data_IF_322077593853
#
_entry.id   IF_322077593853
#
_cell.length_a   1.000
_cell.length_b   1.000
_cell.length_c   1.000
_cell.angle_alpha   90.00
_cell.angle_beta   90.00
_cell.angle_gamma   90.00
#
_symmetry.space_group_name_H-M   'P 1'
#
loop_
_entity.id
_entity.type
_entity.pdbx_description
1 polymer ?
#
# COMPACT_ATOMS: atom_id res chain seq x y z
N UNK A 1 5.25 28.60 14.94
CA UNK A 1 7.12 28.41 15.01
C UNK A 1 7.74 28.12 13.59
N UNK A 2 9.23 28.49 13.60
CA UNK A 2 9.85 28.20 12.59
C UNK A 2 10.45 26.15 12.84
N UNK A 3 10.56 25.64 11.85
CA UNK A 3 11.04 24.18 11.95
C UNK A 3 11.57 23.82 10.52
N UNK A 4 12.34 22.60 10.60
CA UNK A 4 12.35 21.60 9.37
C UNK A 4 12.57 20.54 10.22
N UNK A 5 12.11 19.69 9.05
CA UNK A 5 11.93 18.07 9.13
C UNK A 5 12.19 17.47 7.97
N UNK A 6 13.32 16.24 7.87
CA UNK A 6 13.54 15.32 6.98
C UNK A 6 13.01 14.13 6.66
N UNK A 7 12.20 14.17 5.83
CA UNK A 7 11.40 13.08 5.74
C UNK A 7 11.71 11.65 5.42
N UNK A 8 11.08 10.80 5.77
CA UNK A 8 11.23 9.14 5.41
C UNK A 8 11.84 8.43 6.39
N UNK A 9 12.46 9.17 7.61
CA UNK A 9 13.23 8.88 9.03
C UNK A 9 13.27 7.15 9.27
N UNK A 10 12.01 6.63 8.99
CA UNK A 10 12.00 4.94 9.06
C UNK A 10 12.59 4.54 7.90
N UNK A 11 12.42 4.74 7.12
CA UNK A 11 13.51 4.24 5.91
C UNK A 11 15.09 4.08 5.79
N UNK A 12 15.88 3.58 6.84
CA UNK A 12 17.32 3.42 7.38
C UNK A 12 17.87 3.31 5.93
N UNK A 13 17.87 1.86 5.72
CA UNK A 13 18.03 0.99 4.79
C UNK A 13 17.86 1.55 3.02
N UNK A 14 19.12 1.48 2.43
CA UNK A 14 18.91 2.07 0.97
C UNK A 14 19.79 1.01 0.36
N UNK A 15 19.21 0.29 -1.05
CA UNK A 15 19.90 -0.33 -2.01
C UNK A 15 20.18 0.28 -2.82
N UNK A 16 19.85 1.77 -3.40
CA UNK A 16 20.39 2.93 -4.43
C UNK A 16 21.51 3.23 -3.92
N UNK A 17 22.57 4.00 -5.09
CA UNK A 17 23.56 4.63 -4.56
C UNK A 17 23.53 5.77 -4.25
N UNK A 18 22.39 6.29 -4.61
CA UNK A 18 22.31 8.02 -4.39
C UNK A 18 20.95 7.67 -3.97
N UNK A 19 19.99 8.50 -2.88
CA UNK A 19 18.91 8.74 -2.19
C UNK A 19 18.68 9.62 -2.54
N UNK A 20 17.41 10.04 -3.30
CA UNK A 20 16.63 11.72 -3.13
C UNK A 20 15.82 11.68 -1.49
N UNK A 21 16.11 12.87 -0.82
CA UNK A 21 16.06 13.32 0.42
C UNK A 21 15.12 14.22 0.06
N UNK A 22 13.65 14.36 0.75
CA UNK A 22 12.83 15.21 0.68
C UNK A 22 13.23 16.33 2.04
N UNK A 23 13.12 17.24 2.46
CA UNK A 23 13.03 17.89 3.57
C UNK A 23 11.90 19.07 3.51
N UNK A 24 11.53 19.28 4.61
CA UNK A 24 9.67 20.17 4.87
C UNK A 24 10.39 21.14 5.63
N UNK A 25 10.50 22.91 5.41
CA UNK A 25 10.72 23.87 6.47
C UNK A 25 9.74 24.81 6.01
N UNK A 26 9.39 25.57 6.92
CA UNK A 26 8.71 27.00 6.45
C UNK A 26 9.48 27.90 6.41
N UNK A 27 10.73 27.75 6.73
CA UNK A 27 12.06 28.72 6.14
C UNK A 27 12.02 28.76 4.42
N UNK A 28 12.81 30.19 4.10
CA UNK A 28 13.25 30.44 2.58
C UNK A 28 13.63 29.54 2.16
N UNK A 29 14.74 28.89 2.73
CA UNK A 29 16.25 28.00 2.78
C UNK A 29 16.53 27.42 3.63
N UNK A 30 17.27 26.28 3.24
CA UNK A 30 17.49 25.01 3.68
C UNK A 30 19.16 24.77 3.38
N UNK A 31 19.71 24.24 4.18
CA UNK A 31 21.43 23.48 3.73
C UNK A 31 20.87 21.81 4.29
N UNK A 32 21.66 21.34 3.53
CA UNK A 32 21.49 19.32 4.18
C UNK A 32 22.75 19.11 4.30
N UNK A 33 23.66 18.52 4.94
CA UNK A 33 24.58 17.76 5.62
C UNK A 33 24.40 16.52 5.93
N UNK A 34 25.62 15.97 4.88
CA UNK A 34 25.91 14.64 4.88
C UNK A 34 26.98 14.43 5.48
N UNK A 35 26.90 13.43 7.14
CA UNK A 35 28.60 13.28 7.62
C UNK A 35 29.09 14.71 8.27
N UNK A 36 28.75 15.75 8.36
CA UNK A 36 29.29 17.10 8.33
C UNK A 36 29.46 17.98 7.24
N UNK A 37 29.55 17.02 5.84
CA UNK A 37 29.66 18.02 4.63
C UNK A 37 28.11 18.41 3.81
N UNK A 38 28.79 19.38 3.96
CA UNK A 38 27.49 20.47 2.69
C UNK A 38 26.90 19.50 1.64
N UNK A 39 25.98 19.33 1.54
CA UNK A 39 24.96 19.12 -0.17
C UNK A 39 24.89 20.44 -0.65
N UNK A 40 24.75 21.39 -0.02
CA UNK A 40 24.57 22.66 -0.62
C UNK A 40 23.50 23.60 0.12
N UNK A 41 22.75 24.46 -0.21
CA UNK A 41 21.28 25.03 0.08
C UNK A 41 20.12 25.36 -1.20
N UNK A 42 19.02 25.25 -0.25
CA UNK A 42 18.03 24.96 -1.83
C UNK A 42 17.15 26.48 -0.94
N UNK A 43 16.65 27.12 -2.06
CA UNK A 43 15.04 28.14 -1.65
C UNK A 43 14.07 27.58 -2.12
N UNK A 44 13.11 27.03 -1.76
CA UNK A 44 11.70 26.58 -2.65
C UNK A 44 10.56 27.34 -1.70
N UNK A 45 9.57 28.07 -2.67
CA UNK A 45 8.36 28.99 -2.76
C UNK A 45 7.44 28.11 -1.93
N UNK A 46 7.58 26.57 -2.28
CA UNK A 46 6.72 25.77 -2.11
C UNK A 46 6.96 24.77 -0.64
N UNK A 47 7.98 25.21 -0.19
CA UNK A 47 8.40 24.77 1.16
C UNK A 47 8.75 23.45 1.24
N UNK A 48 9.03 22.78 0.03
CA UNK A 48 10.08 21.23 -0.28
C UNK A 48 10.91 21.53 -0.73
N UNK A 49 12.27 21.12 -0.08
CA UNK A 49 13.28 20.63 -0.58
C UNK A 49 14.07 19.34 -1.10
N UNK A 50 14.51 19.05 -2.57
CA UNK A 50 14.97 18.15 -2.39
C UNK A 50 16.38 18.01 -3.29
N UNK A 51 17.16 16.81 -2.27
CA UNK A 51 18.68 16.29 -2.19
C UNK A 51 18.63 15.55 -2.54
N UNK A 52 19.85 15.13 -3.35
CA UNK A 52 20.55 13.56 -3.87
C UNK A 52 21.77 13.79 -3.00
N UNK A 53 21.56 12.48 -2.20
CA UNK A 53 22.46 11.98 -1.34
C UNK A 53 23.27 10.72 -1.60
N UNK A 54 24.42 10.85 -2.28
CA UNK A 54 25.26 9.60 -1.94
C UNK A 54 25.22 8.44 -0.38
N UNK A 55 24.25 7.67 -1.01
CA UNK A 55 24.78 6.54 0.30
C UNK A 55 25.85 5.86 0.41
N UNK A 56 26.37 5.54 1.75
CA UNK A 56 27.34 4.74 2.47
C UNK A 56 26.85 4.22 3.65
N UNK A 57 27.54 3.20 4.21
CA UNK A 57 27.58 2.41 5.17
C UNK A 57 26.64 2.69 6.57
N UNK A 58 26.91 4.08 6.62
CA UNK A 58 26.47 5.04 7.57
C UNK A 58 26.73 6.69 7.21
N UNK A 59 25.38 7.38 7.05
CA UNK A 59 25.23 8.84 6.65
C UNK A 59 24.37 9.28 7.83
N UNK A 60 24.87 10.28 8.55
CA UNK A 60 24.04 11.01 9.30
C UNK A 60 23.72 12.01 8.85
N UNK A 61 22.58 12.75 8.39
CA UNK A 61 21.66 13.87 7.66
C UNK A 61 21.36 14.82 8.28
N UNK A 62 22.28 16.13 8.28
CA UNK A 62 21.66 17.73 9.18
C UNK A 62 21.28 18.15 8.22
N UNK A 63 19.93 18.69 8.20
CA UNK A 63 18.96 19.62 7.53
C UNK A 63 19.01 20.91 8.72
N UNK A 64 19.68 22.04 8.22
CA UNK A 64 19.66 23.74 9.07
C UNK A 64 18.50 24.07 8.45
N UNK A 65 17.92 24.58 9.19
CA UNK A 65 16.95 25.63 8.12
C UNK A 65 16.65 27.20 9.45
N UNK A 66 17.56 28.47 9.28
CA UNK A 66 17.86 29.63 10.23
C UNK A 66 17.96 28.88 11.65
N UNK A 67 17.52 29.07 12.60
CA UNK A 67 18.15 28.39 13.54
C UNK A 67 17.49 27.16 13.80
N UNK A 68 16.57 26.50 13.56
CA UNK A 68 16.30 24.86 13.08
C UNK A 68 17.36 24.20 12.72
N UNK A 69 17.38 22.61 13.31
CA UNK A 69 18.23 21.69 12.94
C UNK A 69 16.82 20.40 12.91
N UNK A 70 17.40 19.27 12.02
CA UNK A 70 16.42 18.27 12.35
C UNK A 70 17.71 17.43 11.77
N UNK A 71 17.58 15.80 12.24
CA UNK A 71 18.72 14.72 11.83
C UNK A 71 17.77 13.68 11.85
N UNK A 72 18.92 13.01 10.56
CA UNK A 72 18.51 11.17 10.38
C UNK A 72 19.38 10.70 9.74
N UNK A 73 19.20 9.22 9.51
CA UNK A 73 20.43 8.69 9.58
C UNK A 73 19.92 7.80 8.47
N UNK A 74 20.82 7.34 7.14
CA UNK A 74 20.71 6.88 6.21
C UNK A 74 21.54 5.46 6.25
N UNK A 75 21.32 4.04 5.78
CA UNK A 75 22.72 3.31 5.70
C UNK A 75 22.40 2.55 4.16
N UNK A 76 23.47 2.21 3.69
CA UNK A 76 23.59 1.38 2.14
C UNK A 76 24.01 -0.20 2.66
N UNK A 77 22.72 -0.77 1.84
CA UNK A 77 22.27 -1.84 2.31
C UNK A 77 22.75 -2.78 0.67
N UNK A 78 23.08 -4.09 0.72
CA UNK A 78 22.82 -4.83 -0.53
C UNK A 78 21.71 -5.35 -0.94
N UNK A 79 20.78 -5.74 0.12
CA UNK A 79 19.54 -6.46 -0.21
C UNK A 79 18.40 -5.42 0.72
N UNK A 80 17.27 -5.62 -0.39
CA UNK A 80 16.13 -4.37 0.30
C UNK A 80 15.60 -4.69 1.49
N UNK A 81 15.33 -4.34 2.59
CA UNK A 81 14.64 -4.47 3.64
C UNK A 81 13.16 -4.71 3.42
N UNK A 82 12.67 -5.72 3.33
CA UNK A 82 11.46 -6.20 2.77
C UNK A 82 10.10 -5.65 4.00
N UNK A 83 10.84 -5.20 5.43
CA UNK A 83 9.67 -4.73 6.05
C UNK A 83 9.36 -3.26 5.78
N UNK A 84 9.97 -2.68 4.79
CA UNK A 84 9.60 -1.23 3.94
C UNK A 84 8.70 -1.79 3.14
N UNK A 85 7.87 -2.56 2.79
CA UNK A 85 6.98 -2.64 1.55
C UNK A 85 5.98 -2.67 2.39
N UNK A 86 5.07 -2.45 1.87
CA UNK A 86 3.51 -2.61 2.51
C UNK A 86 2.92 -3.63 2.49
N UNK A 87 3.12 -4.58 3.40
CA UNK A 87 1.82 -5.65 3.36
C UNK A 87 0.58 -5.25 3.49
N UNK A 88 -0.04 -5.74 1.76
CA UNK A 88 -1.57 -5.52 1.90
C UNK A 88 -2.00 -6.87 2.51
N UNK A 89 -2.71 -6.70 3.45
CA UNK A 89 -3.67 -7.51 4.15
C UNK A 89 -4.89 -7.69 3.28
N UNK A 90 -4.94 -8.38 2.05
CA UNK A 90 -5.97 -8.75 1.40
C UNK A 90 -6.02 -7.77 0.51
N UNK A 91 -7.29 -7.69 -0.75
CA UNK A 91 -7.41 -6.86 -1.87
C UNK A 91 -7.99 -5.30 -1.14
N UNK A 92 -7.41 -4.36 -1.70
CA UNK A 92 -7.59 -3.16 -1.30
C UNK A 92 -8.51 -3.03 -2.76
N UNK A 93 -10.30 -2.86 -2.42
CA UNK A 93 -10.82 -2.94 -3.17
C UNK A 93 -11.08 -1.16 -3.33
N UNK A 94 -10.85 -0.76 -4.72
CA UNK A 94 -11.06 0.62 -5.24
C UNK A 94 -12.55 0.54 -5.90
N UNK A 95 -13.25 1.12 -4.82
CA UNK A 95 -14.80 1.00 -4.88
C UNK A 95 -15.11 2.41 -5.68
N UNK A 96 -14.10 3.09 -6.61
CA UNK A 96 -14.48 4.32 -6.94
C UNK A 96 -14.39 4.14 -8.71
N UNK A 97 -13.56 2.24 -9.06
CA UNK A 97 -13.30 2.13 -10.06
C UNK A 97 -14.42 0.99 -10.34
N UNK A 98 -15.42 1.04 -11.02
CA UNK A 98 -16.81 0.29 -10.66
C UNK A 98 -17.29 -0.18 -12.01
N UNK A 99 -16.72 0.61 -12.80
CA UNK A 99 -16.99 0.02 -14.60
C UNK A 99 -16.36 -1.44 -14.88
N UNK A 100 -16.87 -2.24 -14.84
CA UNK A 100 -16.70 -3.47 -15.69
C UNK A 100 -16.25 -2.90 -17.01
N UNK A 101 -15.02 -3.07 -17.96
CA UNK A 101 -15.47 -3.63 -19.36
C UNK A 101 -16.68 -4.53 -19.96
N UNK A 102 -17.03 -4.02 -21.39
CA UNK A 102 -18.40 -5.04 -21.63
C UNK A 102 -17.77 -6.77 -21.68
N UNK A 103 -18.43 -7.42 -21.51
CA UNK A 103 -18.48 -8.72 -21.51
C UNK A 103 -17.72 -9.02 -20.24
N UNK A 104 -17.08 -8.88 -19.31
CA UNK A 104 -16.64 -9.28 -18.09
C UNK A 104 -17.43 -9.05 -16.41
N UNK A 105 -17.21 -9.29 -15.75
CA UNK A 105 -18.11 -9.62 -14.25
C UNK A 105 -17.48 -8.26 -13.48
N UNK A 106 -18.33 -7.51 -12.85
CA UNK A 106 -17.74 -6.85 -11.80
C UNK A 106 -17.81 -8.02 -10.20
N UNK A 107 -17.30 -7.18 -8.93
CA UNK A 107 -17.39 -7.17 -7.68
C UNK A 107 -18.71 -6.86 -7.16
N UNK A 108 -18.86 -5.50 -7.80
CA UNK A 108 -20.26 -5.18 -7.58
C UNK A 108 -21.59 -6.15 -8.24
N UNK A 109 -21.51 -6.50 -9.35
CA UNK A 109 -22.62 -7.52 -9.71
C UNK A 109 -23.16 -8.42 -8.67
N UNK A 110 -24.48 -8.68 -8.85
CA UNK A 110 -24.99 -9.36 -7.93
C UNK A 110 -24.69 -11.26 -8.08
N UNK A 111 -24.16 -11.74 -6.90
CA UNK A 111 -23.95 -13.45 -7.14
C UNK A 111 -25.15 -14.13 -7.98
N UNK A 112 -26.12 -13.52 -7.95
CA UNK A 112 -27.17 -14.42 -8.61
C UNK A 112 -26.88 -14.65 -10.18
N UNK A 113 -25.81 -13.07 -10.71
CA UNK A 113 -25.80 -13.08 -11.87
C UNK A 113 -24.45 -13.34 -12.17
N UNK A 114 -23.16 -13.26 -11.08
CA UNK A 114 -22.24 -14.16 -11.37
C UNK A 114 -22.03 -15.77 -11.71
N UNK A 115 -23.76 -16.36 -10.73
CA UNK A 115 -23.47 -17.81 -10.90
C UNK A 115 -24.47 -17.82 -12.18
N UNK A 116 -24.91 -17.49 -13.11
CA UNK A 116 -25.37 -17.60 -14.11
C UNK A 116 -24.08 -17.85 -15.71
N UNK A 117 -22.99 -17.67 -15.40
CA UNK A 117 -22.10 -17.61 -16.15
C UNK A 117 -21.13 -19.07 -15.87
N UNK A 118 -20.42 -20.09 -16.28
CA UNK A 118 -19.94 -20.96 -16.02
C UNK A 118 -18.20 -20.87 -14.77
N UNK A 119 -18.03 -19.70 -15.52
CA UNK A 119 -16.72 -18.80 -14.89
C UNK A 119 -17.04 -17.85 -13.51
N UNK A 120 -18.08 -17.04 -13.17
CA UNK A 120 -18.53 -17.01 -11.81
C UNK A 120 -18.84 -18.84 -11.17
N UNK A 121 -19.85 -19.37 -11.61
CA UNK A 121 -19.67 -20.63 -10.78
C UNK A 121 -18.55 -21.31 -9.95
N UNK A 122 -17.57 -21.27 -11.16
CA UNK A 122 -16.11 -21.87 -10.85
C UNK A 122 -15.41 -21.03 -9.57
N UNK A 123 -15.47 -19.57 -9.55
CA UNK A 123 -14.65 -18.39 -9.19
C UNK A 123 -15.77 -19.20 -7.66
N UNK A 124 -16.61 -19.09 -7.73
CA UNK A 124 -17.47 -19.41 -6.35
C UNK A 124 -17.41 -20.17 -5.57
N UNK A 125 -17.16 -21.64 -6.22
CA UNK A 125 -16.88 -22.67 -5.93
C UNK A 125 -15.55 -23.04 -5.37
N UNK A 126 -14.48 -22.37 -5.63
CA UNK A 126 -13.26 -22.15 -5.85
C UNK A 126 -13.16 -21.15 -4.30
N UNK A 127 -14.09 -20.59 -4.12
CA UNK A 127 -14.01 -19.37 -2.84
C UNK A 127 -14.41 -20.05 -1.44
N UNK A 128 -15.90 -21.17 -2.04
CA UNK A 128 -16.25 -21.32 -0.97
C UNK A 128 -15.35 -22.78 -0.36
N UNK A 129 -14.67 -23.64 -0.97
CA UNK A 129 -13.88 -24.38 -0.87
C UNK A 129 -12.70 -23.74 -0.02
N UNK A 130 -11.80 -22.41 -0.16
CA UNK A 130 -11.43 -21.99 0.57
C UNK A 130 -11.73 -21.66 2.12
N UNK A 131 -13.43 -21.23 2.07
CA UNK A 131 -13.68 -20.86 3.30
C UNK A 131 -13.87 -21.95 4.16
N UNK A 132 -14.77 -23.11 3.91
CA UNK A 132 -14.90 -24.15 4.46
C UNK A 132 -14.51 -25.44 4.74
N UNK A 133 -13.48 -25.62 4.07
CA UNK A 133 -12.70 -26.93 4.23
C UNK A 133 -13.28 -28.02 3.70
N UNK A 134 -14.32 -27.85 2.56
CA UNK A 134 -14.33 -28.79 1.82
C UNK A 134 -15.79 -29.66 1.64
N UNK A 135 -16.08 -29.86 2.99
CA UNK A 135 -17.09 -30.60 3.58
C UNK A 135 -18.58 -29.89 3.91
N UNK A 136 -18.21 -28.55 4.60
CA UNK A 136 -19.13 -27.64 4.92
C UNK A 136 -19.62 -26.72 4.17
N UNK A 137 -18.74 -26.59 2.97
CA UNK A 137 -19.38 -25.81 1.74
C UNK A 137 -20.68 -26.39 0.67
N UNK A 138 -20.75 -27.57 0.72
CA UNK A 138 -21.96 -28.38 0.48
C UNK A 138 -23.12 -27.88 1.19
N UNK A 139 -23.23 -27.77 2.39
CA UNK A 139 -24.18 -27.79 3.12
C UNK A 139 -25.10 -26.12 3.03
N UNK A 140 -23.94 -25.45 3.12
CA UNK A 140 -24.41 -23.78 2.56
C UNK A 140 -24.93 -23.80 1.51
N UNK A 141 -24.74 -24.35 0.59
CA UNK A 141 -25.38 -24.55 -0.90
C UNK A 141 -26.88 -24.56 -0.83
N UNK A 142 -27.79 -24.60 -0.12
CA UNK A 142 -29.09 -24.85 -0.06
C UNK A 142 -29.52 -24.10 -0.77
N UNK A 143 -30.70 -24.53 -1.58
CA UNK A 143 -31.81 -22.98 -2.10
C UNK A 143 -32.09 -21.95 -1.58
N UNK A 144 -32.63 -22.00 -0.57
CA UNK A 144 -32.80 -20.64 0.50
C UNK A 144 -31.48 -19.76 1.22
N UNK A 145 -30.31 -20.63 0.80
CA UNK A 145 -29.24 -19.82 1.41
C UNK A 145 -28.65 -19.02 -0.12
N UNK A 146 -29.06 -19.67 -1.23
CA UNK A 146 -28.74 -19.10 -2.41
C UNK A 146 -29.27 -17.94 -2.59
N UNK A 147 -30.65 -18.40 -2.28
CA UNK A 147 -31.37 -16.76 -2.64
C UNK A 147 -31.39 -15.81 -1.50
N UNK A 148 -30.93 -16.19 -0.02
CA UNK A 148 -30.56 -15.09 0.45
C UNK A 148 -29.25 -14.04 0.00
N UNK A 149 -28.16 -15.20 -0.32
CA UNK A 149 -27.16 -14.38 -0.54
C UNK A 149 -26.84 -13.78 -2.13
N UNK A 150 -27.67 -14.08 -2.93
CA UNK A 150 -28.08 -14.22 -4.48
C UNK A 150 -28.05 -12.49 -4.65
N UNK A 151 -28.95 -11.88 -3.59
CA UNK A 151 -29.00 -10.51 -3.99
C UNK A 151 -27.81 -9.63 -3.56
N UNK A 152 -26.84 -10.37 -2.87
CA UNK A 152 -25.71 -9.65 -2.49
C UNK A 152 -24.69 -9.44 -3.40
N UNK A 153 -23.64 -8.20 -3.41
CA UNK A 153 -22.29 -8.30 -4.12
C UNK A 153 -21.24 -8.94 -3.80
N UNK A 154 -20.21 -9.42 -5.07
CA UNK A 154 -19.19 -10.13 -4.70
C UNK A 154 -18.50 -9.32 -3.92
N UNK A 155 -18.38 -7.93 -4.26
CA UNK A 155 -17.57 -7.06 -2.76
C UNK A 155 -18.25 -7.78 -1.82
N UNK A 156 -19.92 -7.42 -1.13
CA UNK A 156 -19.78 -7.56 0.12
C UNK A 156 -19.60 -8.94 0.61
N UNK A 157 -19.86 -9.83 -0.04
CA UNK A 157 -19.18 -11.37 0.62
C UNK A 157 -17.87 -11.45 0.85
N UNK A 158 -16.85 -10.44 -0.05
CA UNK A 158 -15.53 -11.19 0.22
C UNK A 158 -15.24 -9.93 1.77
N UNK A 159 -16.13 -8.56 1.63
CA UNK A 159 -16.11 -8.06 2.79
C UNK A 159 -16.19 -8.59 4.40
N UNK A 160 -17.44 -9.80 4.29
CA UNK A 160 -17.66 -10.59 5.14
C UNK A 160 -16.87 -11.49 5.76
N UNK A 161 -16.80 -12.37 4.58
CA UNK A 161 -15.03 -13.03 4.38
C UNK A 161 -13.90 -12.30 5.18
N UNK A 162 -13.49 -11.28 4.90
CA UNK A 162 -12.63 -10.67 5.74
C UNK A 162 -12.63 -10.59 7.03
N UNK A 163 -13.69 -10.52 7.68
CA UNK A 163 -14.32 -10.40 9.04
C UNK A 163 -14.36 -11.70 9.60
N UNK A 164 -14.14 -12.57 8.97
CA UNK A 164 -13.67 -14.34 9.85
C UNK A 164 -12.22 -14.60 9.41
N UNK A 165 -11.68 -13.28 9.33
CA UNK A 165 -10.29 -14.00 8.90
C UNK A 165 -9.73 -14.54 7.61
N UNK A 166 -10.55 -14.03 6.86
CA UNK A 166 -10.13 -14.92 5.22
C UNK A 166 -9.27 -13.44 4.22
N UNK A 167 -8.81 -13.74 3.97
CA UNK A 167 -8.21 -12.72 2.75
C UNK A 167 -8.16 -13.39 1.59
N UNK A 168 -8.63 -12.61 0.54
CA UNK A 168 -8.72 -12.68 -1.04
C UNK A 168 -7.56 -11.69 -1.38
N UNK A 169 -6.30 -12.21 -1.88
CA UNK A 169 -5.53 -11.66 -2.96
C UNK A 169 -5.87 -11.19 -4.11
N UNK A 170 -5.75 -10.02 -4.73
CA UNK A 170 -5.95 -9.40 -5.64
C UNK A 170 -5.50 -10.10 -7.34
N UNK A 171 -4.80 -11.36 -7.16
CA UNK A 171 -4.96 -12.24 -7.91
C UNK A 171 -5.51 -13.19 -7.98
N UNK A 172 -6.59 -13.35 -6.92
CA UNK A 172 -7.04 -14.33 -7.23
C UNK A 172 -8.92 -13.97 -7.60
N UNK A 173 -9.01 -12.79 -8.06
CA UNK A 173 -10.14 -12.07 -8.07
C UNK A 173 -9.66 -11.58 -9.34
#
# INVERSE_FOLDING_TARGET
DPFVHICGKRYVDRVEDVTKVTVYSNQPEVELFANGVSLGKQTSPEHFFYFEVPNSDGTTLTAIAGECKDESFLRKVEVFNEDYRLKEKGAILNWFDITAPEGYLSLNDKLEDILKTEGGKALFAAMMEQMAGGQQAASMLNEATMQMLGSFTLLRMISMAGMTGLTVTKEQL
#
